data_IF_898274892298
#
_entry.id   IF_898274892298
#
_cell.length_a   1.000
_cell.length_b   1.000
_cell.length_c   1.000
_cell.angle_alpha   90.00
_cell.angle_beta   90.00
_cell.angle_gamma   90.00
#
_symmetry.space_group_name_H-M   'P 1'
#
loop_
_entity.id
_entity.type
_entity.pdbx_description
1 polymer ?
#
# COMPACT_ATOMS: atom_id res chain seq x y z
N UNK A 1 10.55 -29.13 -27.27
CA UNK A 1 11.08 -27.24 -26.55
C UNK A 1 9.34 -26.42 -27.44
N UNK A 2 9.40 -26.87 -28.55
CA UNK A 2 8.10 -25.91 -28.92
C UNK A 2 7.04 -25.98 -28.17
N UNK A 3 6.55 -26.76 -27.87
CA UNK A 3 5.60 -27.47 -27.12
C UNK A 3 5.20 -26.00 -25.82
N UNK A 4 6.08 -26.30 -25.32
CA UNK A 4 6.20 -24.94 -24.27
C UNK A 4 6.19 -23.63 -24.39
N UNK A 5 6.48 -23.83 -25.43
CA UNK A 5 6.10 -21.67 -26.07
C UNK A 5 4.75 -21.80 -26.60
N UNK A 6 4.00 -22.53 -26.65
CA UNK A 6 2.44 -22.88 -26.28
C UNK A 6 1.91 -23.32 -25.34
N UNK A 7 2.41 -22.82 -23.93
CA UNK A 7 1.81 -23.14 -22.88
C UNK A 7 1.53 -24.40 -22.53
N UNK A 8 1.74 -25.70 -23.01
CA UNK A 8 1.72 -26.84 -23.37
C UNK A 8 2.70 -27.93 -22.41
N UNK A 9 2.41 -27.98 -21.19
CA UNK A 9 2.86 -28.89 -19.56
C UNK A 9 3.40 -30.21 -20.49
N UNK A 10 4.47 -31.00 -20.25
CA UNK A 10 5.02 -31.92 -20.50
C UNK A 10 4.23 -32.87 -20.31
N UNK A 11 3.73 -33.00 -19.35
CA UNK A 11 2.30 -33.59 -18.89
C UNK A 11 1.32 -34.08 -19.46
N UNK A 12 0.66 -32.85 -20.36
CA UNK A 12 -0.49 -32.86 -21.75
C UNK A 12 0.18 -32.65 -22.94
N UNK A 13 1.25 -33.67 -22.81
CA UNK A 13 1.59 -33.47 -24.37
C UNK A 13 1.26 -34.48 -25.51
N UNK A 14 0.80 -35.78 -24.48
CA UNK A 14 -0.21 -36.86 -25.32
C UNK A 14 -1.23 -36.73 -25.32
N UNK A 15 -2.29 -36.12 -24.38
CA UNK A 15 -3.74 -34.92 -24.57
C UNK A 15 -3.42 -34.23 -25.69
N UNK A 16 -2.46 -33.16 -26.11
CA UNK A 16 -2.65 -32.82 -27.30
C UNK A 16 -2.12 -33.53 -28.35
N UNK A 17 -1.22 -34.22 -28.67
CA UNK A 17 -1.08 -34.82 -29.40
C UNK A 17 -2.41 -35.76 -30.23
N UNK A 18 -2.81 -36.51 -28.97
CA UNK A 18 -4.46 -36.96 -29.16
C UNK A 18 -5.54 -36.13 -29.79
N UNK A 19 -5.47 -34.51 -29.35
CA UNK A 19 -6.70 -34.21 -29.36
C UNK A 19 -6.24 -33.74 -31.18
N UNK A 20 -4.72 -33.52 -31.56
CA UNK A 20 -4.68 -32.83 -32.88
C UNK A 20 -4.35 -34.32 -33.72
N UNK A 21 -4.94 -35.35 -33.57
CA UNK A 21 -5.10 -37.18 -34.35
C UNK A 21 -3.49 -36.89 -34.65
N UNK A 22 -2.78 -36.58 -33.55
CA UNK A 22 -0.78 -37.02 -34.80
C UNK A 22 -0.74 -38.39 -33.35
N UNK A 23 -1.29 -38.53 -32.70
CA UNK A 23 -1.15 -40.07 -32.18
C UNK A 23 -2.00 -41.12 -33.41
N UNK A 24 -2.68 -41.27 -33.96
CA UNK A 24 -3.47 -42.10 -35.10
C UNK A 24 -2.16 -42.40 -36.28
N UNK A 25 -1.91 -43.95 -35.91
CA UNK A 25 -0.84 -44.61 -36.47
C UNK A 25 -1.08 -44.17 -38.47
N UNK A 26 -2.50 -43.64 -38.43
CA UNK A 26 -2.42 -43.27 -40.07
C UNK A 26 -2.34 -41.69 -40.28
N UNK A 27 -2.63 -41.36 -39.35
CA UNK A 27 -2.18 -39.66 -39.51
C UNK A 27 -0.33 -39.79 -39.61
N UNK A 28 0.31 -40.23 -38.60
CA UNK A 28 1.98 -40.63 -37.79
C UNK A 28 2.43 -41.30 -39.41
N UNK A 29 1.70 -42.02 -40.10
CA UNK A 29 2.71 -42.44 -41.13
C UNK A 29 2.17 -41.68 -42.21
N UNK A 30 1.29 -40.93 -42.15
CA UNK A 30 1.15 -40.17 -43.50
C UNK A 30 2.41 -38.94 -43.45
N UNK A 31 2.55 -38.37 -42.38
CA UNK A 31 3.37 -37.38 -41.79
C UNK A 31 4.69 -38.02 -42.04
N UNK A 32 4.85 -38.85 -41.68
CA UNK A 32 6.70 -39.73 -41.92
C UNK A 32 6.61 -39.39 -43.06
N UNK A 33 5.60 -40.05 -43.95
CA UNK A 33 5.48 -39.98 -45.27
C UNK A 33 5.80 -38.69 -46.43
N UNK A 34 5.06 -37.53 -45.98
CA UNK A 34 5.28 -35.98 -46.40
C UNK A 34 6.32 -36.07 -46.24
N UNK A 35 7.00 -36.22 -45.11
CA UNK A 35 8.59 -35.54 -44.47
C UNK A 35 9.45 -35.87 -45.10
N UNK A 36 9.46 -37.43 -45.35
CA UNK A 36 10.84 -38.30 -46.42
C UNK A 36 10.41 -37.95 -47.64
N UNK A 37 9.12 -37.65 -48.37
CA UNK A 37 9.19 -37.18 -49.67
C UNK A 37 9.88 -35.93 -49.93
N UNK A 38 10.15 -35.05 -48.64
CA UNK A 38 10.34 -33.58 -49.06
C UNK A 38 9.18 -32.79 -49.77
N UNK A 39 8.23 -33.31 -49.76
CA UNK A 39 6.92 -32.20 -50.27
C UNK A 39 6.62 -31.36 -49.53
N UNK A 40 7.27 -30.39 -49.15
CA UNK A 40 7.01 -29.41 -48.34
C UNK A 40 6.07 -28.74 -48.37
N UNK A 41 5.74 -28.22 -49.84
CA UNK A 41 4.78 -27.40 -50.00
C UNK A 41 3.05 -28.08 -49.65
N UNK A 42 2.97 -29.71 -49.21
CA UNK A 42 2.06 -30.36 -49.29
C UNK A 42 1.96 -30.26 -47.79
N UNK A 43 3.13 -29.81 -46.57
CA UNK A 43 3.50 -29.79 -45.50
C UNK A 43 2.39 -28.12 -45.26
N UNK A 44 2.79 -27.52 -45.66
CA UNK A 44 2.42 -26.25 -45.85
C UNK A 44 1.07 -25.97 -46.15
N UNK A 45 0.49 -26.62 -47.66
CA UNK A 45 -0.85 -26.30 -47.70
C UNK A 45 -1.54 -27.11 -46.93
N UNK A 46 -1.53 -27.96 -46.32
CA UNK A 46 -2.15 -28.45 -45.04
C UNK A 46 -2.51 -27.82 -43.48
N UNK A 47 -2.13 -26.49 -43.46
CA UNK A 47 -2.10 -25.42 -42.57
C UNK A 47 -1.04 -25.39 -41.56
N UNK A 48 -0.14 -26.81 -41.69
CA UNK A 48 1.20 -27.02 -40.87
C UNK A 48 2.52 -26.62 -41.29
N UNK A 49 2.75 -24.97 -40.92
CA UNK A 49 4.14 -24.65 -41.02
C UNK A 49 3.93 -22.94 -40.50
N UNK A 50 3.03 -22.63 -40.41
CA UNK A 50 2.85 -20.82 -40.35
C UNK A 50 2.17 -20.04 -41.17
N UNK A 51 1.09 -19.21 -41.09
CA UNK A 51 0.84 -18.54 -42.03
C UNK A 51 -0.37 -18.76 -42.81
N UNK A 52 -1.51 -18.89 -42.76
CA UNK A 52 -2.32 -19.18 -44.03
C UNK A 52 -2.69 -17.93 -44.93
N UNK A 53 -2.57 -17.16 -44.05
CA UNK A 53 -2.48 -15.61 -44.52
C UNK A 53 -1.74 -14.82 -44.31
N UNK A 54 -1.75 -13.28 -45.55
CA UNK A 54 -0.59 -12.42 -44.80
C UNK A 54 -1.88 -11.82 -43.42
N UNK A 55 -0.67 -12.39 -42.22
CA UNK A 55 -1.40 -11.17 -41.24
C UNK A 55 -1.47 -10.06 -41.60
N UNK A 56 -2.52 -9.49 -40.75
CA UNK A 56 -3.07 -7.75 -40.91
C UNK A 56 -1.34 -7.25 -40.55
N UNK A 57 -0.44 -7.27 -40.22
CA UNK A 57 0.66 -6.42 -40.09
C UNK A 57 2.03 -7.01 -41.06
N UNK A 58 1.72 -7.75 -41.90
CA UNK A 58 2.53 -7.79 -42.92
C UNK A 58 2.34 -7.13 -44.47
N UNK A 59 1.05 -6.65 -44.32
CA UNK A 59 0.26 -5.65 -44.96
C UNK A 59 0.38 -4.07 -44.55
N UNK A 60 0.01 -4.42 -43.29
CA UNK A 60 0.35 -2.49 -42.42
C UNK A 60 1.42 -2.88 -40.86
N UNK A 61 2.75 -2.63 -41.96
CA UNK A 61 3.95 -3.40 -41.17
C UNK A 61 3.48 -1.92 -40.07
N UNK A 62 3.66 -0.97 -40.44
CA UNK A 62 3.57 0.47 -39.91
C UNK A 62 2.68 0.72 -38.66
N UNK A 63 1.59 0.01 -38.59
CA UNK A 63 0.97 0.03 -37.79
C UNK A 63 1.27 -0.70 -36.51
N UNK A 64 2.23 -2.25 -37.13
CA UNK A 64 2.65 -2.93 -35.79
C UNK A 64 3.56 -2.35 -35.28
N UNK A 65 4.51 -1.16 -35.35
CA UNK A 65 5.70 -0.83 -34.96
C UNK A 65 4.68 0.26 -33.48
N UNK A 66 3.97 0.96 -34.43
CA UNK A 66 3.21 2.04 -33.27
C UNK A 66 2.13 1.34 -32.70
N UNK A 67 1.90 0.62 -32.95
CA UNK A 67 0.70 -0.30 -32.07
C UNK A 67 1.40 -0.66 -30.71
N UNK A 68 2.46 -1.24 -30.77
CA UNK A 68 3.93 -2.08 -30.07
C UNK A 68 4.17 -1.12 -29.11
N UNK A 69 4.51 0.58 -29.54
CA UNK A 69 4.84 1.36 -29.10
C UNK A 69 3.87 2.31 -27.99
N UNK A 70 2.99 1.89 -28.61
CA UNK A 70 1.43 2.44 -27.66
C UNK A 70 1.59 1.64 -26.76
N UNK A 71 1.37 0.23 -26.47
CA UNK A 71 1.21 -0.67 -25.34
C UNK A 71 2.42 -1.11 -24.70
N UNK A 72 3.51 -0.34 -25.03
CA UNK A 72 4.91 -0.16 -23.98
C UNK A 72 4.52 0.90 -23.60
N UNK A 73 4.09 2.13 -23.72
CA UNK A 73 3.74 3.46 -22.97
C UNK A 73 2.73 3.09 -22.27
N UNK A 74 1.58 2.75 -22.45
CA UNK A 74 0.43 2.39 -21.49
C UNK A 74 0.67 1.52 -20.57
N UNK A 75 1.24 0.49 -20.93
CA UNK A 75 1.90 -0.82 -19.54
C UNK A 75 2.97 0.25 -18.79
N UNK A 76 3.66 1.02 -19.20
CA UNK A 76 4.56 1.42 -18.38
C UNK A 76 3.93 2.75 -17.14
N UNK A 77 3.09 3.08 -17.95
CA UNK A 77 2.01 4.37 -17.26
C UNK A 77 1.75 3.80 -15.71
N UNK A 78 1.51 5.10 -14.77
CA UNK A 78 1.27 4.37 -13.45
C UNK A 78 -0.67 4.39 -13.04
N UNK A 79 -1.02 4.70 -14.28
CA UNK A 79 -2.76 4.44 -14.12
C UNK A 79 -3.34 3.27 -14.20
N UNK A 80 -2.31 2.39 -14.88
CA UNK A 80 -2.57 0.64 -14.76
C UNK A 80 -4.30 0.49 -15.49
N UNK A 81 -4.53 1.49 -16.25
CA UNK A 81 -5.98 1.83 -16.75
C UNK A 81 -6.05 0.32 -18.44
N UNK A 82 -4.78 0.38 -18.83
CA UNK A 82 -4.46 -0.44 -20.19
C UNK A 82 -5.27 -2.07 -20.44
N UNK A 83 -5.92 -2.20 -21.28
CA UNK A 83 -6.63 -3.50 -21.50
C UNK A 83 -6.38 -3.54 -23.27
N UNK A 84 -6.93 -4.77 -24.11
CA UNK A 84 -6.71 -4.95 -25.04
C UNK A 84 -7.58 -4.72 -26.04
N UNK A 85 -8.75 -4.02 -25.22
CA UNK A 85 -9.76 -3.13 -25.89
C UNK A 85 -9.67 -1.79 -26.28
N UNK A 86 -8.83 -0.98 -25.44
CA UNK A 86 -7.82 -0.12 -25.81
C UNK A 86 -6.52 0.04 -26.73
N UNK A 87 -5.85 -1.22 -27.06
CA UNK A 87 -4.91 -1.78 -28.28
C UNK A 87 -5.86 -1.86 -29.48
N UNK A 88 -7.20 -2.51 -29.23
CA UNK A 88 -7.83 -2.63 -30.40
C UNK A 88 -8.38 -1.26 -31.21
N UNK A 89 -9.10 -0.23 -30.01
CA UNK A 89 -9.44 0.88 -30.78
C UNK A 89 -7.99 1.84 -31.37
N UNK A 90 -6.89 1.71 -30.72
CA UNK A 90 -5.98 2.53 -31.14
C UNK A 90 -5.34 1.38 -32.36
N UNK A 91 -5.51 0.44 -32.72
CA UNK A 91 -5.35 -0.20 -34.32
C UNK A 91 -6.37 0.25 -35.18
N UNK A 92 -7.78 0.60 -34.64
CA UNK A 92 -8.32 0.86 -35.17
C UNK A 92 -8.25 1.92 -35.93
N UNK A 93 -7.84 3.07 -35.25
CA UNK A 93 -8.14 4.58 -35.84
C UNK A 93 -6.39 4.64 -36.69
N UNK A 94 -5.87 4.10 -36.30
CA UNK A 94 -4.50 3.99 -37.35
C UNK A 94 -4.60 3.14 -38.82
N UNK A 95 -5.22 2.36 -38.35
CA UNK A 95 -5.76 1.58 -39.84
C UNK A 95 -6.81 2.89 -40.50
N UNK A 96 -7.57 3.41 -40.31
CA UNK A 96 -8.32 4.11 -41.13
C UNK A 96 -7.75 5.50 -41.44
N UNK A 97 -6.89 6.06 -40.20
CA UNK A 97 -6.07 6.80 -41.11
C UNK A 97 -4.77 6.51 -42.21
N UNK A 98 -4.36 5.69 -41.78
CA UNK A 98 -3.40 5.26 -43.39
C UNK A 98 -4.23 4.88 -44.21
N UNK A 99 -5.44 4.17 -44.37
CA UNK A 99 -5.92 3.79 -45.85
C UNK A 99 -7.43 4.69 -45.74
N UNK A 100 -6.98 5.89 -45.09
CA UNK A 100 -8.71 7.11 -45.76
C UNK A 100 -10.22 6.32 -46.71
N UNK A 101 -9.93 5.00 -45.54
CA UNK A 101 -11.15 4.55 -46.04
C UNK A 101 -12.52 4.99 -45.26
N UNK A 102 -13.86 5.13 -45.30
CA UNK A 102 -14.89 5.52 -43.87
C UNK A 102 -14.75 4.40 -43.72
N UNK A 103 -14.51 4.43 -42.06
CA UNK A 103 -15.32 3.32 -41.17
C UNK A 103 -16.88 3.73 -41.91
N UNK A 104 -17.39 2.27 -41.79
CA UNK A 104 -18.90 2.23 -42.12
C UNK A 104 -19.44 2.28 -40.50
N UNK A 105 -20.75 2.43 -40.71
CA UNK A 105 -21.66 2.37 -39.28
C UNK A 105 -21.80 1.78 -38.46
N UNK A 106 -20.98 0.41 -38.80
CA UNK A 106 -20.80 -0.82 -37.60
C UNK A 106 -20.08 -0.96 -37.03
N UNK A 107 -19.91 -0.55 -35.98
CA UNK A 107 -19.08 -0.69 -34.45
C UNK A 107 -18.04 -1.68 -33.81
N UNK A 108 -17.62 -2.52 -35.67
CA UNK A 108 -16.56 -3.43 -35.41
C UNK A 108 -15.27 -2.81 -35.13
N UNK A 109 -14.26 -3.30 -34.76
CA UNK A 109 -13.20 -3.25 -34.63
C UNK A 109 -12.16 -3.89 -35.69
N UNK A 110 -11.09 -3.34 -36.79
CA UNK A 110 -10.42 -4.12 -37.29
C UNK A 110 -9.47 -5.06 -37.01
N UNK A 111 -9.26 -5.31 -35.48
CA UNK A 111 -8.57 -6.16 -34.52
C UNK A 111 -9.48 -6.15 -33.63
N UNK A 112 -10.34 -7.88 -33.12
CA UNK A 112 -10.33 -8.02 -32.25
C UNK A 112 -9.81 -8.27 -30.75
N UNK A 113 -10.59 -7.62 -29.82
CA UNK A 113 -9.60 -7.85 -28.47
C UNK A 113 -8.79 -9.39 -28.45
N UNK A 114 -9.86 -10.43 -28.61
CA UNK A 114 -8.87 -11.62 -29.03
C UNK A 114 -7.64 -11.54 -29.91
N UNK A 115 -7.40 -11.10 -30.94
CA UNK A 115 -6.84 -10.59 -31.70
C UNK A 115 -5.54 -10.03 -30.69
N UNK A 116 -5.41 -9.12 -30.38
CA UNK A 116 -4.88 -7.50 -30.04
C UNK A 116 -4.21 -8.65 -28.47
N UNK A 117 -4.68 -9.53 -27.83
CA UNK A 117 -4.36 -10.02 -26.60
C UNK A 117 -2.95 -10.62 -26.82
N UNK A 118 -3.04 -11.79 -28.25
CA UNK A 118 -2.22 -12.83 -28.80
C UNK A 118 -1.13 -11.54 -29.24
N UNK A 119 -1.98 -10.46 -30.27
CA UNK A 119 -0.23 -9.66 -30.73
C UNK A 119 0.47 -9.02 -29.08
N UNK A 120 -0.42 -8.97 -28.34
CA UNK A 120 0.60 -8.39 -26.79
C UNK A 120 1.52 -9.61 -26.17
N UNK A 121 1.13 -10.97 -26.48
CA UNK A 121 1.76 -11.98 -26.13
C UNK A 121 3.03 -12.16 -27.01
N UNK A 122 2.76 -11.80 -28.54
CA UNK A 122 3.76 -12.33 -29.04
C UNK A 122 5.12 -11.07 -29.02
N UNK A 123 4.51 -9.54 -28.58
CA UNK A 123 5.50 -8.72 -28.78
C UNK A 123 6.09 -8.61 -27.12
N UNK A 124 5.87 -10.10 -26.80
CA UNK A 124 6.92 -10.05 -25.29
C UNK A 124 5.54 -9.79 -23.58
N UNK A 125 4.43 -9.00 -23.51
CA UNK A 125 3.75 -8.73 -22.87
C UNK A 125 3.33 -10.40 -22.11
N UNK A 126 3.53 -9.73 -20.70
CA UNK A 126 2.35 -10.58 -19.69
C UNK A 126 1.26 -10.09 -18.98
N UNK A 127 0.17 -11.14 -18.80
CA UNK A 127 -0.83 -10.47 -18.08
C UNK A 127 -0.99 -11.42 -16.67
N UNK A 128 -0.66 -10.15 -15.86
CA UNK A 128 -0.14 -10.65 -14.93
C UNK A 128 -1.33 -10.10 -13.62
N UNK A 129 -1.66 -11.39 -12.86
CA UNK A 129 -2.56 -10.96 -11.67
C UNK A 129 -1.54 -10.50 -10.42
N UNK A 130 -1.71 -9.10 -10.27
CA UNK A 130 -0.93 -8.85 -8.58
C UNK A 130 -1.39 -8.95 -7.24
N UNK A 131 -0.92 -10.61 -7.37
CA UNK A 131 -0.94 -11.08 -5.93
C UNK A 131 0.08 -10.19 -4.96
N UNK A 132 1.40 -9.60 -5.27
CA UNK A 132 1.98 -8.52 -4.83
C UNK A 132 1.92 -7.63 -3.62
N UNK A 133 1.72 -7.52 -2.39
CA UNK A 133 1.29 -6.13 -1.35
C UNK A 133 2.03 -5.50 -2.15
N UNK A 134 2.04 -3.68 -1.85
CA UNK A 134 3.25 -3.42 -2.12
C UNK A 134 4.51 -3.44 -1.51
N UNK A 135 5.20 -3.14 -2.29
CA UNK A 135 6.62 -3.71 -1.92
C UNK A 135 7.00 -2.18 -1.57
N UNK A 136 6.88 -1.59 -0.10
CA UNK A 136 7.45 -0.33 0.42
C UNK A 136 9.32 -0.67 0.70
N UNK A 137 10.07 0.59 -0.56
CA UNK A 137 11.30 0.83 -0.26
C UNK A 137 11.39 0.77 1.01
N UNK A 138 12.94 0.14 1.32
CA UNK A 138 13.17 0.36 3.17
C UNK A 138 13.07 -0.47 4.22
N UNK A 139 12.06 -1.36 3.79
CA UNK A 139 12.04 -2.67 5.10
C UNK A 139 13.22 -3.93 5.12
N UNK A 140 14.04 -3.69 4.42
CA UNK A 140 15.25 -4.37 4.15
C UNK A 140 16.51 -3.72 4.59
N UNK A 141 15.87 -2.24 5.40
CA UNK A 141 17.46 -1.64 6.02
C UNK A 141 17.62 -2.24 7.34
N UNK A 142 18.93 -2.20 7.44
CA UNK A 142 19.11 -2.91 8.72
C UNK A 142 18.99 -2.07 10.26
N UNK A 143 19.06 -0.89 9.98
CA UNK A 143 17.94 -0.39 11.40
C UNK A 143 16.25 -0.80 11.41
N UNK A 144 15.79 -0.79 10.22
CA UNK A 144 14.50 -1.12 10.39
C UNK A 144 14.47 -2.64 11.27
N UNK A 145 15.00 -3.22 9.88
CA UNK A 145 15.12 -5.21 10.87
C UNK A 145 15.35 -5.36 12.06
N UNK A 146 16.55 -4.00 12.77
CA UNK A 146 16.66 -4.04 14.24
C UNK A 146 15.35 -3.58 15.18
N UNK A 147 14.70 -2.96 14.75
CA UNK A 147 13.91 -2.01 14.77
C UNK A 147 12.70 -3.15 15.11
N UNK A 148 12.13 -4.02 14.24
CA UNK A 148 11.44 -5.20 13.85
C UNK A 148 11.80 -6.17 15.07
N UNK A 149 13.19 -6.80 15.08
CA UNK A 149 13.41 -7.35 16.35
C UNK A 149 13.22 -7.21 17.33
N UNK A 150 13.55 -5.57 17.92
CA UNK A 150 13.02 -5.11 19.34
C UNK A 150 11.60 -5.40 19.47
N UNK A 151 10.67 -4.87 18.38
CA UNK A 151 9.48 -5.01 18.51
C UNK A 151 9.08 -6.74 19.21
N UNK A 152 9.39 -7.62 17.95
CA UNK A 152 9.34 -8.52 18.47
C UNK A 152 9.75 -9.58 19.87
N UNK A 153 10.92 -9.23 20.33
CA UNK A 153 11.48 -9.33 21.44
C UNK A 153 10.74 -9.22 22.63
N UNK A 154 9.57 -8.01 22.43
CA UNK A 154 8.72 -7.56 23.43
C UNK A 154 7.69 -8.57 23.68
N UNK A 155 6.65 -8.85 22.13
CA UNK A 155 5.55 -9.59 22.49
C UNK A 155 6.00 -10.45 22.99
N UNK A 156 7.05 -11.70 22.07
CA UNK A 156 7.02 -12.83 21.68
C UNK A 156 6.91 -14.10 22.97
N UNK A 157 7.78 -13.41 24.05
CA UNK A 157 8.27 -13.76 25.15
C UNK A 157 6.40 -14.15 26.13
N UNK A 158 5.78 -13.17 25.72
CA UNK A 158 4.57 -12.45 26.28
C UNK A 158 3.44 -13.34 25.36
N UNK A 159 3.43 -13.88 24.48
CA UNK A 159 2.17 -14.59 24.01
C UNK A 159 1.53 -15.42 24.82
N UNK A 160 1.33 -15.80 25.81
CA UNK A 160 0.61 -16.55 26.83
C UNK A 160 -0.31 -15.62 27.74
N UNK A 161 0.03 -14.29 27.80
CA UNK A 161 -0.49 -13.00 28.69
C UNK A 161 -1.53 -12.38 27.37
N UNK A 162 -1.80 -12.64 26.76
CA UNK A 162 -2.68 -12.41 25.57
C UNK A 162 -3.92 -13.20 25.21
N UNK A 163 -4.94 -12.81 24.71
CA UNK A 163 -5.69 -13.27 24.26
C UNK A 163 -5.88 -13.27 22.64
N UNK A 164 -5.56 -14.54 22.16
CA UNK A 164 -5.26 -15.48 20.64
C UNK A 164 -6.45 -15.74 20.16
N UNK A 165 -6.83 -16.13 18.98
CA UNK A 165 -7.51 -16.66 18.58
C UNK A 165 -6.69 -18.03 17.46
N UNK A 166 -6.71 -19.09 17.96
CA UNK A 166 -5.88 -20.43 17.63
C UNK A 166 -6.53 -20.34 15.83
N UNK A 167 -4.99 -20.98 15.12
CA UNK A 167 -5.07 -20.81 13.55
C UNK A 167 -5.58 -22.59 13.27
N UNK A 168 -6.78 -22.45 11.94
CA UNK A 168 -7.66 -23.60 12.39
C UNK A 168 -8.90 -23.11 11.54
N UNK A 169 -9.42 -24.61 10.78
CA UNK A 169 -10.78 -24.69 10.28
C UNK A 169 -12.00 -24.17 11.12
N UNK A 170 -11.36 -24.12 12.47
CA UNK A 170 -12.71 -23.74 13.54
C UNK A 170 -11.70 -22.84 14.39
N UNK A 171 -11.43 -21.69 14.20
CA UNK A 171 -10.95 -20.85 15.45
C UNK A 171 -11.29 -20.66 16.86
N UNK A 172 -10.82 -21.16 17.58
CA UNK A 172 -10.84 -20.89 19.37
C UNK A 172 -9.89 -19.95 19.79
N UNK A 173 -10.93 -19.30 20.66
CA UNK A 173 -10.11 -17.91 21.46
C UNK A 173 -9.07 -19.03 22.63
N UNK A 174 -7.58 -19.12 22.69
CA UNK A 174 -7.03 -19.08 23.97
C UNK A 174 -6.99 -17.81 24.97
N UNK A 175 -7.44 -18.48 25.67
CA UNK A 175 -7.15 -17.67 27.07
C UNK A 175 -5.35 -17.01 27.53
N UNK A 176 -5.37 -16.06 27.98
CA UNK A 176 -4.16 -16.47 28.92
C UNK A 176 -3.82 -17.30 29.99
N UNK A 177 -2.95 -17.95 30.14
CA UNK A 177 -2.51 -18.67 31.25
C UNK A 177 -1.52 -18.04 32.12
N UNK A 178 -0.52 -17.35 32.03
CA UNK A 178 0.38 -16.91 32.51
C UNK A 178 0.19 -15.12 32.85
N UNK A 179 -0.04 -15.07 33.88
CA UNK A 179 0.20 -13.53 34.85
C UNK A 179 -1.17 -12.72 34.47
N UNK A 180 -0.91 -11.39 34.67
CA UNK A 180 -2.42 -10.21 34.48
C UNK A 180 -2.42 -10.72 33.18
N UNK A 181 -4.27 -10.85 32.52
CA UNK A 181 -4.61 -11.18 30.98
C UNK A 181 -4.10 -9.24 30.45
N UNK A 182 -3.57 -9.69 29.47
CA UNK A 182 -3.33 -8.25 28.68
C UNK A 182 -4.46 -8.09 27.40
N UNK A 183 -4.90 -7.07 27.09
CA UNK A 183 -5.79 -6.87 26.19
C UNK A 183 -4.61 -6.26 24.93
N UNK A 184 -4.34 -6.79 24.04
CA UNK A 184 -3.95 -6.06 23.11
C UNK A 184 -4.77 -5.44 22.03
N UNK A 185 -4.54 -4.21 21.67
CA UNK A 185 -5.49 -3.30 20.77
C UNK A 185 -4.65 -2.66 19.41
N UNK A 186 -4.93 -3.45 18.77
CA UNK A 186 -4.12 -2.98 17.39
C UNK A 186 -5.61 -1.85 16.89
N UNK A 187 -5.00 -1.00 15.77
CA UNK A 187 -5.32 0.37 14.89
C UNK A 187 -4.65 0.59 14.07
N UNK A 188 -5.19 0.69 12.91
CA UNK A 188 -4.50 1.52 11.67
C UNK A 188 -5.40 2.41 10.63
N UNK A 189 -5.05 3.26 10.11
CA UNK A 189 -6.06 4.07 8.68
C UNK A 189 -5.81 3.07 7.80
N UNK A 190 -7.06 2.66 7.32
CA UNK A 190 -7.37 2.16 5.76
C UNK A 190 -7.84 3.29 4.67
N UNK A 191 -7.62 4.17 3.98
CA UNK A 191 -8.05 4.74 2.64
C UNK A 191 -8.72 2.99 1.85
N UNK A 192 -9.49 3.09 2.03
CA UNK A 192 -10.47 2.30 1.03
C UNK A 192 -10.72 3.01 -0.18
N UNK A 193 -10.73 2.66 -1.62
CA UNK A 193 -11.19 2.91 -3.19
C UNK A 193 -12.35 2.39 -3.82
N UNK A 194 -12.95 3.33 -4.36
CA UNK A 194 -13.89 2.80 -5.34
C UNK A 194 -13.02 2.42 -6.65
N UNK A 195 -13.14 1.13 -7.06
CA UNK A 195 -13.04 1.31 -8.60
C UNK A 195 -11.99 0.47 -8.38
N UNK A 196 -10.85 0.29 -7.65
CA UNK A 196 -9.55 -0.19 -7.63
C UNK A 196 -9.76 -1.63 -8.88
N UNK A 197 -8.81 -0.71 -10.05
CA UNK A 197 -8.54 -0.95 -11.60
C UNK A 197 -7.74 -2.76 -11.08
N UNK A 198 -8.43 -3.77 -11.61
CA UNK A 198 -8.60 -5.10 -11.69
C UNK A 198 -7.37 -5.21 -11.56
N UNK A 199 -7.06 -6.35 -10.34
CA UNK A 199 -5.78 -6.99 -9.89
C UNK A 199 -5.05 -7.44 -11.14
N UNK A 200 -5.65 -7.35 -12.57
CA UNK A 200 -4.61 -7.75 -14.00
C UNK A 200 -4.50 -6.68 -14.64
N UNK A 201 -3.63 -6.45 -15.09
CA UNK A 201 -2.45 -5.77 -15.85
C UNK A 201 -1.88 -6.54 -16.77
N UNK A 202 -1.42 -5.83 -18.38
CA UNK A 202 -0.31 -6.28 -19.15
C UNK A 202 0.84 -5.68 -18.37
N UNK A 203 2.33 -6.55 -18.53
CA UNK A 203 3.58 -6.28 -18.20
C UNK A 203 4.35 -6.40 -19.53
N UNK A 204 5.51 -4.91 -19.46
CA UNK A 204 6.61 -5.58 -20.18
C UNK A 204 8.03 -6.08 -19.45
N UNK A 205 8.67 -6.88 -19.45
CA UNK A 205 9.68 -7.11 -19.10
C UNK A 205 9.51 -7.56 -17.44
N UNK A 206 10.24 -7.60 -16.68
CA UNK A 206 10.07 -7.32 -15.32
C UNK A 206 9.91 -5.98 -14.38
N UNK A 207 9.32 -5.39 -15.34
CA UNK A 207 9.05 -4.04 -14.68
C UNK A 207 8.06 -4.25 -13.85
N UNK A 208 8.26 -3.89 -12.32
CA UNK A 208 7.76 -3.82 -11.56
C UNK A 208 7.13 -2.32 -11.23
N UNK A 209 5.69 -1.71 -12.04
CA UNK A 209 5.66 -0.42 -11.56
C UNK A 209 5.25 -0.24 -10.39
N UNK A 210 5.97 1.27 -9.94
CA UNK A 210 5.02 2.10 -8.97
C UNK A 210 3.96 2.68 -8.56
N UNK A 211 3.21 2.11 -7.62
CA UNK A 211 1.76 2.26 -7.30
C UNK A 211 2.12 3.68 -6.81
N UNK A 212 1.01 4.94 -7.45
CA UNK A 212 0.69 6.01 -6.93
C UNK A 212 -0.60 5.73 -5.96
N UNK A 213 -0.94 6.56 -5.18
CA UNK A 213 -2.10 6.76 -3.73
C UNK A 213 -2.90 7.31 -5.18
N UNK A 214 -4.15 6.63 -5.36
CA UNK A 214 -5.40 6.62 -6.32
C UNK A 214 -6.41 7.58 -5.33
N UNK A 215 -7.80 7.95 -5.87
CA UNK A 215 -8.50 8.60 -5.53
C UNK A 215 -9.22 7.51 -4.17
N UNK A 216 -9.97 8.41 -3.59
CA UNK A 216 -10.99 7.37 -1.81
C UNK A 216 -12.75 7.27 -2.77
N UNK A 217 -13.02 6.32 -1.92
CA UNK A 217 -14.24 6.12 -2.18
C UNK A 217 -15.24 6.81 -2.16
N UNK A 218 -16.79 6.83 -3.01
CA UNK A 218 -18.16 7.07 -2.89
C UNK A 218 -18.60 6.09 -2.18
N UNK A 219 -19.58 6.01 -1.84
CA UNK A 219 -20.61 5.61 -0.67
C UNK A 219 -21.27 4.27 -1.42
N UNK A 220 -20.84 3.32 -0.02
CA UNK A 220 -21.71 1.76 -0.28
C UNK A 220 -21.11 1.10 -0.76
N UNK A 221 -20.46 0.28 -0.15
CA UNK A 221 -20.28 -1.47 0.12
C UNK A 221 -20.00 -1.88 1.62
N UNK A 222 -21.50 -2.29 2.28
CA UNK A 222 -21.30 -3.19 3.03
C UNK A 222 -19.92 -3.59 3.92
N UNK A 223 -18.97 -3.80 4.38
CA UNK A 223 -17.95 -4.49 5.30
C UNK A 223 -18.57 -5.43 6.09
N UNK A 224 -18.62 -6.25 5.87
CA UNK A 224 -19.10 -7.49 6.92
C UNK A 224 -18.01 -7.20 8.21
N UNK A 225 -18.29 -7.23 9.19
CA UNK A 225 -17.84 -6.99 10.40
C UNK A 225 -17.78 -8.38 11.04
N UNK A 226 -17.03 -8.60 11.42
CA UNK A 226 -16.63 -10.00 11.98
C UNK A 226 -17.27 -9.56 13.77
N UNK A 227 -18.54 -10.63 14.29
CA UNK A 227 -19.46 -9.63 15.18
C UNK A 227 -18.56 -9.59 16.90
N UNK A 228 -17.30 -10.15 16.85
CA UNK A 228 -16.32 -9.89 18.14
C UNK A 228 -15.01 -8.95 18.15
N UNK A 229 -15.13 -8.41 16.70
CA UNK A 229 -14.02 -7.12 16.90
C UNK A 229 -14.93 -5.90 17.65
N UNK A 230 -14.26 -4.98 18.76
CA UNK A 230 -14.61 -3.59 18.76
C UNK A 230 -14.00 -2.56 17.65
N UNK A 231 -14.43 -2.96 16.64
CA UNK A 231 -14.48 -1.84 15.18
C UNK A 231 -15.33 -0.78 15.38
N UNK A 232 -14.53 0.58 15.36
CA UNK A 232 -15.31 1.52 15.07
C UNK A 232 -14.83 1.96 13.88
N UNK A 233 -16.30 2.42 13.13
CA UNK A 233 -15.84 3.11 12.03
C UNK A 233 -16.29 4.58 12.18
N UNK A 234 -15.39 5.58 11.61
CA UNK A 234 -15.41 6.81 11.61
C UNK A 234 -15.49 7.32 10.31
N UNK A 235 -16.61 8.46 9.59
CA UNK A 235 -16.42 8.69 8.37
C UNK A 235 -15.83 10.74 8.21
N UNK A 236 -14.70 10.74 8.21
CA UNK A 236 -14.14 12.41 8.54
C UNK A 236 -14.55 13.08 7.07
N UNK A 237 -14.89 12.83 5.85
CA UNK A 237 -15.67 13.57 4.93
C UNK A 237 -14.54 13.14 3.44
N UNK A 238 -14.88 13.57 2.27
CA UNK A 238 -14.26 13.82 1.42
C UNK A 238 -12.77 14.42 1.69
N UNK A 239 -12.19 14.22 1.05
CA UNK A 239 -10.69 14.28 1.10
C UNK A 239 -10.07 15.11 2.43
N UNK A 240 -10.49 14.47 3.60
CA UNK A 240 -10.36 14.44 4.73
C UNK A 240 -9.46 14.11 5.59
N UNK A 241 -8.31 13.85 6.20
CA UNK A 241 -7.05 13.89 6.75
C UNK A 241 -7.34 13.60 8.03
N UNK A 242 -7.07 12.54 8.88
CA UNK A 242 -7.33 12.50 10.54
C UNK A 242 -6.06 12.94 11.15
N UNK A 243 -6.62 13.82 11.89
CA UNK A 243 -5.97 14.76 12.60
C UNK A 243 -5.32 14.22 14.43
N UNK A 244 -4.83 15.25 15.02
CA UNK A 244 -4.75 14.51 16.08
C UNK A 244 -5.59 14.27 16.89
N UNK A 245 -6.70 15.48 16.76
CA UNK A 245 -7.70 15.58 17.74
C UNK A 245 -8.58 14.57 17.46
N UNK A 246 -8.88 14.64 16.32
CA UNK A 246 -9.83 12.89 15.96
C UNK A 246 -9.33 11.57 16.35
N UNK A 247 -7.87 11.33 16.30
CA UNK A 247 -7.40 9.81 17.03
C UNK A 247 -7.17 10.23 18.18
N UNK A 248 -7.68 11.31 18.96
CA UNK A 248 -7.42 11.36 20.74
C UNK A 248 -8.77 11.12 21.16
N UNK A 249 -9.98 11.86 20.08
CA UNK A 249 -11.41 11.44 20.66
C UNK A 249 -11.90 10.02 20.16
N UNK A 250 -11.21 9.58 19.52
CA UNK A 250 -11.20 7.86 19.02
C UNK A 250 -11.00 7.54 20.14
N UNK A 251 -9.67 7.35 20.75
CA UNK A 251 -8.92 6.64 22.12
C UNK A 251 -9.51 6.47 23.13
N UNK A 252 -10.38 8.36 23.27
CA UNK A 252 -10.68 8.38 24.66
C UNK A 252 -12.46 8.06 24.29
N UNK A 253 -12.97 7.83 23.24
CA UNK A 253 -14.19 7.13 23.27
C UNK A 253 -13.93 5.42 23.39
N UNK A 254 -12.88 5.04 23.16
CA UNK A 254 -12.69 3.29 22.90
C UNK A 254 -12.47 2.85 24.98
N UNK A 255 -11.71 4.29 25.45
CA UNK A 255 -11.54 3.92 26.54
C UNK A 255 -13.04 4.04 27.57
N UNK A 256 -13.51 4.97 26.91
CA UNK A 256 -14.81 5.26 27.64
C UNK A 256 -15.39 4.20 28.10
N UNK A 257 -15.56 2.99 26.14
CA UNK A 257 -16.47 2.23 26.15
C UNK A 257 -16.00 0.87 27.33
N UNK A 258 -14.78 1.11 27.45
CA UNK A 258 -14.01 -0.58 27.76
C UNK A 258 -14.18 -0.26 29.14
N UNK A 259 -14.31 1.16 30.01
CA UNK A 259 -14.97 1.00 31.32
C UNK A 259 -16.45 0.81 31.61
N UNK A 260 -17.09 0.48 30.46
CA UNK A 260 -18.45 -0.63 31.08
C UNK A 260 -18.20 -1.79 30.71
N UNK A 261 -16.88 -2.27 30.08
CA UNK A 261 -16.88 -4.13 29.77
C UNK A 261 -16.93 -4.54 31.32
N UNK A 262 -17.15 -5.10 32.14
CA UNK A 262 -16.66 -5.78 33.35
C UNK A 262 -15.24 -6.82 33.12
N UNK A 263 -16.20 -7.76 31.93
CA UNK A 263 -15.02 -8.94 31.68
C UNK A 263 -13.48 -8.27 31.15
N UNK A 264 -13.18 -6.92 31.21
CA UNK A 264 -11.86 -6.66 31.04
C UNK A 264 -11.55 -6.10 32.11
N UNK A 265 -12.29 -5.93 33.35
CA UNK A 265 -11.50 -5.36 34.60
C UNK A 265 -10.36 -6.23 34.88
N UNK A 266 -9.60 -5.47 35.45
CA UNK A 266 -8.06 -5.87 35.90
C UNK A 266 -7.21 -6.53 34.77
N UNK A 267 -7.50 -6.07 33.87
CA UNK A 267 -6.57 -6.65 32.23
C UNK A 267 -5.61 -5.20 32.55
N UNK A 268 -4.32 -5.77 31.50
CA UNK A 268 -3.42 -4.78 31.28
C UNK A 268 -3.93 -4.82 29.83
N UNK A 269 -3.46 -3.52 29.47
CA UNK A 269 -4.40 -2.72 28.17
C UNK A 269 -2.55 -2.47 27.09
N UNK A 270 -2.50 -2.95 26.03
CA UNK A 270 -1.26 -2.67 25.41
C UNK A 270 -2.20 -2.37 23.98
N UNK A 271 -1.25 -1.05 23.50
CA UNK A 271 -2.04 -0.42 22.18
C UNK A 271 -0.78 -0.70 21.10
N UNK A 272 -0.82 -1.18 19.98
CA UNK A 272 -0.17 -1.14 19.16
C UNK A 272 -0.89 0.11 18.16
N UNK A 273 -0.14 1.10 17.50
CA UNK A 273 -0.48 1.94 16.43
C UNK A 273 0.78 1.79 15.69
N UNK A 274 0.99 2.15 13.87
CA UNK A 274 1.73 2.64 13.51
C UNK A 274 2.71 3.98 13.80
N UNK A 275 3.49 4.24 13.47
CA UNK A 275 4.32 5.77 13.56
C UNK A 275 3.98 6.83 13.11
N UNK A 276 3.11 6.58 12.41
CA UNK A 276 2.05 8.00 12.08
C UNK A 276 2.29 9.17 12.50
N UNK A 277 2.79 10.51 11.88
CA UNK A 277 2.66 11.29 12.51
C UNK A 277 1.84 12.11 13.42
N UNK A 278 0.58 11.93 13.28
CA UNK A 278 -0.48 12.01 13.95
C UNK A 278 -0.87 11.02 15.41
N UNK A 279 -0.18 9.65 15.17
CA UNK A 279 -0.18 8.47 16.16
C UNK A 279 0.83 9.41 17.09
N UNK A 280 1.88 9.76 17.13
CA UNK A 280 3.21 10.04 17.96
C UNK A 280 2.68 11.57 18.40
N UNK A 281 2.25 12.23 17.53
CA UNK A 281 2.26 13.61 18.18
C UNK A 281 1.73 14.12 19.49
N UNK A 282 2.85 14.78 20.10
CA UNK A 282 3.03 15.10 21.80
C UNK A 282 2.14 16.11 21.85
N UNK A 283 0.90 16.21 22.44
CA UNK A 283 0.45 17.66 22.64
C UNK A 283 0.43 17.43 24.10
N UNK A 284 1.43 18.27 24.72
CA UNK A 284 1.50 18.67 25.41
C UNK A 284 0.98 20.36 26.07
N UNK A 285 0.27 20.32 27.34
CA UNK A 285 -0.31 21.62 28.00
C UNK A 285 0.55 22.40 28.75
N UNK A 286 0.39 23.57 28.50
CA UNK A 286 1.75 24.50 29.37
C UNK A 286 1.26 24.34 30.81
N UNK A 287 0.22 24.55 31.18
CA UNK A 287 -0.30 23.64 32.89
C UNK A 287 0.09 22.88 33.46
N UNK A 288 1.09 21.59 32.35
CA UNK A 288 1.89 20.57 33.07
C UNK A 288 2.54 21.02 33.72
N UNK A 289 3.26 22.06 33.02
CA UNK A 289 4.38 22.92 33.42
C UNK A 289 4.67 23.66 34.73
N UNK A 290 5.76 23.89 35.97
CA UNK A 290 5.87 24.29 36.70
C UNK A 290 6.86 25.38 36.95
N UNK A 291 6.43 26.06 38.13
CA UNK A 291 7.05 27.36 38.08
C UNK A 291 8.84 26.95 38.19
N UNK A 292 9.36 26.23 38.96
CA UNK A 292 10.91 26.47 39.43
C UNK A 292 11.16 25.16 39.14
N UNK A 293 12.58 25.46 39.42
CA UNK A 293 13.38 24.02 39.24
C UNK A 293 13.03 22.93 39.70
N UNK A 294 13.22 21.62 39.45
CA UNK A 294 12.80 20.45 39.87
C UNK A 294 11.03 20.51 40.13
N UNK A 295 10.53 21.24 39.33
CA UNK A 295 9.10 21.23 39.17
C UNK A 295 8.27 20.67 38.25
N UNK A 296 7.16 20.02 38.11
CA UNK A 296 6.18 19.06 37.06
C UNK A 296 7.09 19.87 35.39
N UNK A 297 7.32 18.63 34.67
CA UNK A 297 7.75 19.43 33.56
C UNK A 297 7.25 18.06 32.44
N UNK A 298 6.52 18.02 31.69
CA UNK A 298 6.08 16.65 30.56
C UNK A 298 7.36 16.57 30.11
N UNK A 299 7.92 17.01 29.80
CA UNK A 299 9.23 17.06 28.35
C UNK A 299 10.16 17.13 28.83
N UNK A 300 11.25 16.29 28.31
CA UNK A 300 12.81 16.67 28.22
C UNK A 300 13.33 17.63 27.25
N UNK A 301 12.41 18.06 25.95
CA UNK A 301 13.22 19.00 25.00
C UNK A 301 11.72 19.58 24.37
N UNK A 302 11.79 20.57 24.37
CA UNK A 302 11.17 21.51 23.39
C UNK A 302 11.55 21.56 21.71
N UNK A 303 11.62 21.46 20.52
CA UNK A 303 11.46 21.62 19.28
C UNK A 303 10.81 22.53 18.55
N UNK A 304 11.06 23.24 17.88
CA UNK A 304 10.54 24.49 17.14
C UNK A 304 11.07 24.68 16.13
N UNK A 305 10.77 25.37 14.55
CA UNK A 305 11.21 26.24 13.82
C UNK A 305 11.07 27.34 13.62
N UNK A 306 12.40 28.51 13.84
CA UNK A 306 12.59 29.68 13.81
C UNK A 306 12.18 30.16 12.54
N UNK A 307 11.75 31.59 12.63
CA UNK A 307 11.76 33.04 11.30
C UNK A 307 12.42 32.70 10.12
N UNK A 308 13.67 31.58 10.15
CA UNK A 308 14.42 31.43 9.23
C UNK A 308 14.51 30.41 8.71
N UNK A 309 13.39 29.40 9.36
CA UNK A 309 13.54 27.92 9.01
C UNK A 309 14.14 26.78 9.43
N UNK A 310 15.37 27.46 10.50
CA UNK A 310 16.01 26.31 11.10
C UNK A 310 15.29 25.66 12.58
N UNK A 311 15.64 24.62 12.32
CA UNK A 311 15.30 24.12 13.73
C UNK A 311 16.06 24.35 15.05
N UNK A 312 15.42 24.71 15.74
CA UNK A 312 15.56 25.13 17.32
C UNK A 312 15.14 23.91 18.19
N UNK A 313 16.05 23.76 19.51
CA UNK A 313 16.29 22.66 20.25
C UNK A 313 16.45 23.13 22.01
N UNK A 314 15.74 23.46 22.47
CA UNK A 314 15.76 23.61 23.90
C UNK A 314 15.24 22.17 25.44
N UNK A 315 16.35 21.54 25.91
CA UNK A 315 16.75 20.85 26.81
C UNK A 315 15.68 21.47 28.40
N UNK A 316 14.87 20.37 28.62
CA UNK A 316 14.05 20.83 30.18
C UNK A 316 14.64 20.54 31.26
N UNK A 317 15.88 19.98 31.20
CA UNK A 317 16.46 19.75 32.17
C UNK A 317 17.96 20.21 32.12
N UNK A 318 18.44 20.34 33.45
CA UNK A 318 19.85 21.37 33.23
C UNK A 318 20.57 20.22 32.53
N UNK A 319 21.48 20.32 32.18
CA UNK A 319 22.80 19.68 31.52
C UNK A 319 23.99 19.49 32.22
N UNK A 320 24.30 20.93 32.88
CA UNK A 320 25.47 21.42 33.75
C UNK A 320 25.34 21.93 35.14
N UNK A 321 25.92 22.56 35.91
CA UNK A 321 25.83 23.08 36.91
C UNK A 321 25.24 22.51 38.03
N UNK A 322 25.09 22.94 39.42
CA UNK A 322 24.68 22.44 41.00
C UNK A 322 22.69 21.99 40.44
N UNK A 323 22.45 21.86 39.29
CA UNK A 323 21.25 21.58 39.51
C UNK A 323 20.98 20.19 38.22
N UNK A 324 22.19 20.14 37.68
CA UNK A 324 22.39 19.23 36.55
C UNK A 324 21.29 17.57 36.35
N UNK A 325 20.58 17.39 35.79
CA UNK A 325 19.71 16.60 35.56
C UNK A 325 18.32 16.70 36.37
N UNK A 326 17.95 18.23 37.29
CA UNK A 326 16.69 18.66 37.60
C UNK A 326 16.30 19.02 36.68
N UNK A 327 14.68 19.25 36.67
CA UNK A 327 13.65 19.85 35.54
C UNK A 327 13.87 21.64 35.68
N UNK A 328 13.81 22.02 34.76
CA UNK A 328 13.35 23.37 34.21
C UNK A 328 12.08 23.61 34.22
N UNK A 329 11.46 24.33 35.20
CA UNK A 329 10.43 24.82 34.98
C UNK A 329 10.23 26.42 34.14
N UNK A 330 8.86 26.60 33.68
CA UNK A 330 8.47 27.86 33.28
C UNK A 330 9.68 29.07 33.02
N UNK A 331 10.14 29.80 34.71
CA UNK A 331 11.13 30.20 34.63
C UNK A 331 12.09 30.01 34.03
N UNK A 332 12.81 29.31 33.93
CA UNK A 332 14.25 28.94 33.89
C UNK A 332 13.91 28.68 31.97
N UNK A 333 13.10 28.10 32.16
CA UNK A 333 12.67 28.49 30.45
C UNK A 333 12.71 29.74 29.45
N UNK A 334 12.10 30.10 30.27
CA UNK A 334 11.87 31.60 29.62
C UNK A 334 13.07 32.64 29.76
N UNK A 335 13.69 32.42 30.70
CA UNK A 335 14.96 33.08 30.27
C UNK A 335 15.96 32.47 29.58
N UNK A 336 16.27 31.09 29.23
CA UNK A 336 16.73 30.43 28.39
C UNK A 336 16.48 31.07 26.81
N UNK A 337 14.95 30.73 26.52
CA UNK A 337 14.33 32.45 25.41
C UNK A 337 14.21 33.65 25.38
N UNK A 338 14.89 34.22 25.84
CA UNK A 338 15.13 35.47 26.40
C UNK A 338 14.22 36.47 27.12
N UNK A 339 13.03 35.88 27.51
CA UNK A 339 12.00 36.78 27.72
C UNK A 339 12.35 37.26 29.22
N UNK A 340 13.42 36.99 30.18
CA UNK A 340 14.07 37.62 31.24
C UNK A 340 12.66 37.99 32.58
N UNK A 341 11.76 37.20 32.87
CA UNK A 341 10.89 37.10 33.09
C UNK A 341 11.49 37.60 34.57
N UNK A 342 10.06 38.92 35.07
CA UNK A 342 10.22 38.81 37.29
C UNK A 342 10.16 37.57 37.82
N UNK A 343 11.07 37.46 38.29
CA UNK A 343 11.16 36.43 39.91
C UNK A 343 9.83 36.30 40.64
N UNK A 344 9.00 37.50 40.74
CA UNK A 344 7.81 37.75 41.58
C UNK A 344 6.50 37.88 40.20
N UNK A 345 6.82 37.23 39.09
CA UNK A 345 6.31 37.08 38.30
C UNK A 345 4.93 36.01 38.35
N UNK A 346 4.08 35.73 38.26
CA UNK A 346 3.09 34.33 38.64
C UNK A 346 3.07 33.05 37.42
N UNK A 347 2.77 32.05 38.03
CA UNK A 347 3.12 30.80 37.00
C UNK A 347 2.06 31.08 35.58
N UNK A 348 0.56 31.59 36.55
CA UNK A 348 -0.68 32.00 35.20
C UNK A 348 -0.17 33.03 34.34
N UNK A 349 1.19 33.62 34.74
CA UNK A 349 1.39 35.12 33.83
C UNK A 349 2.55 34.42 32.58
N UNK A 350 3.61 33.71 33.48
CA UNK A 350 4.36 33.13 32.59
C UNK A 350 3.55 32.44 31.94
N UNK A 351 3.29 31.41 32.04
CA UNK A 351 2.27 30.65 31.11
C UNK A 351 1.65 31.22 30.08
N UNK A 352 1.00 32.57 30.35
CA UNK A 352 0.56 33.56 28.99
C UNK A 352 1.73 34.37 28.37
N UNK A 353 2.44 34.52 29.02
CA UNK A 353 3.64 35.32 28.45
C UNK A 353 4.92 33.87 27.41
N UNK A 354 4.54 32.62 27.62
CA UNK A 354 5.39 31.66 26.90
C UNK A 354 4.26 31.01 26.02
N UNK A 355 2.35 31.25 25.92
CA UNK A 355 1.90 30.78 25.03
C UNK A 355 1.76 30.88 23.76
N UNK A 356 2.88 32.39 23.48
CA UNK A 356 2.66 32.81 22.27
C UNK A 356 3.87 32.56 21.52
N UNK A 357 4.64 32.06 22.28
CA UNK A 357 6.04 31.40 21.76
C UNK A 357 5.83 30.08 20.69
N UNK A 358 7.11 29.92 19.78
CA UNK A 358 7.04 29.15 18.56
C UNK A 358 7.56 27.60 19.50
N UNK A 359 7.77 27.72 20.82
CA UNK A 359 8.71 26.49 21.24
C UNK A 359 7.40 25.75 22.33
N UNK A 360 5.82 26.72 22.25
CA UNK A 360 4.75 26.35 22.50
C UNK A 360 3.39 26.57 21.80
N UNK A 361 3.81 26.28 20.69
CA UNK A 361 2.83 26.70 19.77
C UNK A 361 2.36 25.15 19.20
N UNK A 362 2.90 24.35 19.44
CA UNK A 362 2.22 22.98 19.64
C UNK A 362 2.07 22.35 20.91
N UNK A 363 1.51 23.28 22.02
CA UNK A 363 1.11 23.06 23.48
C UNK A 363 -0.08 23.77 23.41
N UNK A 364 -1.57 22.88 23.76
CA UNK A 364 -2.28 23.07 23.74
C UNK A 364 -2.90 23.82 24.99
N UNK A 365 -3.09 25.49 24.81
CA UNK A 365 -3.62 26.38 25.56
C UNK A 365 -5.20 26.52 26.32
N UNK A 366 -5.84 25.48 27.08
CA UNK A 366 -6.76 25.24 27.08
C UNK A 366 -7.33 26.83 28.57
N UNK A 367 -7.35 27.45 27.82
CA UNK A 367 -7.99 29.34 28.32
C UNK A 367 -8.96 29.23 29.65
#
# INVERSE_FOLDING_TARGET
MTLRHFGISWVKCDDFFKEIGALRATTANRWANTFLSGSFDKFINEGRGGKHISSFYDVFPDIELLAKNYSVQRCAAKAADFDAFELAKFIDEQFYMLTSIKKDSNDSLIRSVKSCRLDLRRWGARFESNSQRPYFEGHKRQDVVQHLTTFLQHFLPRKDSYYLISEGAQPKWQIPTVGTPTILIFRDESTFRSGEVSAKRWLYDDQVPFYSKGRELDEEQHIDYIERSASASMHVGFDAYFDNATILTQFERLFKLLEFKECFNNHKIEIIVDNARTHSARNYNLSDFGKGISTRCPVDRLQWVDDKGATQSLSCYFQQGSNRGKSKGLFEIAVELNYNPSPKLKLSELRQLLAHHPAFQNVIFLS
#
